data_IF_879283994019
#
_entry.id   IF_879283994019
#
_cell.length_a   1.000
_cell.length_b   1.000
_cell.length_c   1.000
_cell.angle_alpha   90.00
_cell.angle_beta   90.00
_cell.angle_gamma   90.00
#
_symmetry.space_group_name_H-M   'P 1'
#
loop_
_entity.id
_entity.type
_entity.pdbx_description
1 polymer ?
#
# COMPACT_ATOMS: atom_id res chain seq x y z
N UNK A 1 -11.73 -10.47 10.72
CA UNK A 1 -11.46 -9.54 12.60
C UNK A 1 -11.87 -7.78 12.08
N UNK A 2 -12.18 -7.15 12.58
CA UNK A 2 -12.73 -5.67 12.54
C UNK A 2 -11.58 -5.18 13.33
N UNK A 3 -10.81 -4.37 13.33
CA UNK A 3 -9.42 -4.01 14.14
C UNK A 3 -9.94 -2.32 13.68
N UNK A 4 -9.70 -1.47 14.86
CA UNK A 4 -9.68 -0.31 15.10
C UNK A 4 -8.40 0.05 14.29
N UNK A 5 -8.85 1.39 13.42
CA UNK A 5 -7.49 1.92 12.30
C UNK A 5 -7.16 2.97 12.69
N UNK A 6 -5.87 3.47 12.10
CA UNK A 6 -5.14 4.06 13.01
C UNK A 6 -5.44 5.37 12.05
N UNK A 7 -4.89 6.68 12.32
CA UNK A 7 -5.13 8.08 11.45
C UNK A 7 -5.89 8.49 10.89
N UNK A 8 -7.16 8.63 11.60
CA UNK A 8 -8.76 8.84 11.94
C UNK A 8 -8.09 10.19 13.18
N UNK A 9 -9.39 10.77 12.75
CA UNK A 9 -10.19 11.82 13.64
C UNK A 9 -11.38 11.42 13.87
N UNK A 10 -12.20 11.71 15.03
CA UNK A 10 -13.80 11.97 15.44
C UNK A 10 -13.86 13.44 16.16
N UNK A 11 -14.74 13.88 14.93
CA UNK A 11 -15.44 15.22 15.52
C UNK A 11 -17.13 15.22 15.55
N UNK A 12 -17.32 15.75 16.91
CA UNK A 12 -18.97 15.31 17.27
C UNK A 12 -19.60 14.37 16.69
N UNK A 13 -20.26 14.37 15.33
CA UNK A 13 -21.11 13.06 14.58
C UNK A 13 -20.59 12.63 13.61
N UNK A 14 -19.17 12.67 13.29
CA UNK A 14 -18.67 12.44 11.98
C UNK A 14 -16.76 11.57 12.19
N UNK A 15 -16.46 10.48 11.46
CA UNK A 15 -15.08 10.29 11.41
C UNK A 15 -14.12 10.97 10.13
N UNK A 16 -13.17 11.84 10.39
CA UNK A 16 -12.52 11.95 9.21
C UNK A 16 -11.15 11.18 8.96
N UNK A 17 -10.94 10.09 8.12
CA UNK A 17 -9.73 9.41 7.99
C UNK A 17 -8.56 10.32 7.34
N UNK A 18 -7.26 10.23 8.00
CA UNK A 18 -6.24 10.92 7.31
C UNK A 18 -5.29 10.36 7.23
N UNK A 19 -5.13 8.60 6.53
CA UNK A 19 -4.38 7.71 6.10
C UNK A 19 -3.80 7.69 4.89
N UNK A 20 -4.72 8.38 3.82
CA UNK A 20 -4.15 9.10 2.18
C UNK A 20 -4.53 9.91 1.73
N UNK A 21 -4.46 10.90 0.68
CA UNK A 21 -4.38 12.12 0.04
C UNK A 21 -6.01 12.60 0.27
N UNK A 22 -6.60 11.39 -0.33
CA UNK A 22 -7.98 11.33 -0.05
C UNK A 22 -9.21 12.28 0.71
N UNK A 23 -8.26 11.65 2.09
CA UNK A 23 -9.27 12.65 3.29
C UNK A 23 -10.72 12.44 3.18
N UNK A 24 -11.06 10.88 3.53
CA UNK A 24 -12.58 11.21 3.44
C UNK A 24 -13.08 11.62 4.73
N UNK A 25 -13.84 12.61 4.07
CA UNK A 25 -14.50 13.50 5.67
C UNK A 25 -15.97 13.17 6.16
N UNK A 26 -16.02 13.49 7.17
CA UNK A 26 -17.53 13.22 7.04
C UNK A 26 -18.14 12.31 7.35
N UNK A 27 -17.25 10.77 7.01
CA UNK A 27 -17.83 9.57 7.35
C UNK A 27 -18.73 9.44 8.54
N UNK A 28 -20.25 9.04 8.85
CA UNK A 28 -20.87 8.49 9.54
C UNK A 28 -20.94 7.08 9.71
N UNK A 29 -21.79 6.92 10.83
CA UNK A 29 -21.62 4.93 11.25
C UNK A 29 -22.59 4.27 9.44
N UNK A 30 -21.96 3.57 9.34
CA UNK A 30 -21.61 2.71 8.00
C UNK A 30 -21.04 2.76 6.71
N UNK A 31 -20.45 4.31 7.22
CA UNK A 31 -20.20 5.09 5.54
C UNK A 31 -18.94 4.35 5.50
N UNK A 32 -18.10 3.91 4.46
CA UNK A 32 -17.01 3.74 4.05
C UNK A 32 -16.04 5.00 3.33
N UNK A 33 -15.08 4.68 3.88
CA UNK A 33 -14.19 5.45 2.34
C UNK A 33 -13.38 4.84 1.25
N UNK A 34 -13.18 5.77 0.25
CA UNK A 34 -13.36 5.68 -1.20
C UNK A 34 -12.77 4.27 -1.45
N UNK A 35 -11.57 3.60 -0.38
CA UNK A 35 -10.34 2.66 -0.37
C UNK A 35 -12.10 1.31 -0.35
N UNK A 36 -13.15 1.21 0.25
CA UNK A 36 -13.79 0.72 0.66
C UNK A 36 -13.73 -0.39 1.57
N UNK A 37 -12.61 -0.14 2.41
CA UNK A 37 -12.09 -1.02 3.23
C UNK A 37 -11.85 -0.49 4.46
N UNK A 38 -12.09 1.15 5.06
CA UNK A 38 -12.45 1.47 6.45
C UNK A 38 -14.07 2.28 6.18
N UNK A 39 -14.28 1.88 7.07
CA UNK A 39 -15.70 1.69 7.37
C UNK A 39 -15.88 2.46 8.97
N UNK A 40 -16.72 2.96 9.14
CA UNK A 40 -17.04 3.87 10.39
C UNK A 40 -18.23 2.94 11.45
N UNK A 41 -18.13 2.92 12.49
CA UNK A 41 -18.95 2.42 13.41
C UNK A 41 -19.36 2.77 14.89
N UNK A 42 -19.59 2.61 15.23
CA UNK A 42 -20.38 3.19 16.64
C UNK A 42 -19.46 1.95 17.28
N UNK A 43 -19.04 2.09 18.75
CA UNK A 43 -18.59 1.43 19.74
C UNK A 43 -19.24 1.50 21.15
N UNK A 44 -19.41 0.66 21.95
CA UNK A 44 -20.39 0.25 23.02
C UNK A 44 -20.70 1.55 23.64
N UNK A 45 -19.84 2.08 23.59
CA UNK A 45 -19.85 3.64 24.70
C UNK A 45 -20.38 4.64 23.82
N UNK A 46 -20.90 4.02 22.61
CA UNK A 46 -21.54 5.13 21.65
C UNK A 46 -20.92 6.12 20.42
N UNK A 47 -19.66 5.92 21.24
CA UNK A 47 -18.31 6.75 19.57
C UNK A 47 -18.47 6.19 18.71
N UNK A 48 -18.79 7.26 18.04
CA UNK A 48 -17.85 7.14 16.58
C UNK A 48 -16.56 6.71 16.18
N UNK A 49 -16.20 5.37 15.31
CA UNK A 49 -14.66 4.56 15.84
C UNK A 49 -14.75 4.29 13.92
N UNK A 50 -13.49 4.32 13.19
CA UNK A 50 -12.74 4.05 11.82
C UNK A 50 -12.28 2.52 12.12
N UNK A 51 -12.92 1.33 11.35
CA UNK A 51 -12.41 0.21 10.99
C UNK A 51 -11.84 -0.19 9.75
N UNK A 52 -10.67 -0.83 9.65
CA UNK A 52 -9.96 -1.56 9.15
C UNK A 52 -10.86 -2.99 8.63
N UNK A 53 -11.46 -3.08 7.55
CA UNK A 53 -12.29 -4.25 7.28
C UNK A 53 -11.32 -5.35 6.38
N UNK A 54 -10.53 -5.26 6.03
CA UNK A 54 -9.14 -6.05 5.52
C UNK A 54 -8.22 -6.62 6.70
N UNK A 55 -8.30 -6.26 7.63
CA UNK A 55 -7.21 -6.63 8.87
C UNK A 55 -7.07 -8.48 8.83
N UNK A 56 -5.81 -9.22 8.35
CA UNK A 56 -5.69 -9.99 8.26
C UNK A 56 -6.45 -10.99 7.29
N UNK A 57 -7.14 -10.33 6.64
CA UNK A 57 -7.98 -10.92 5.19
C UNK A 57 -6.60 -10.83 4.09
N UNK A 58 -6.44 -11.97 3.62
CA UNK A 58 -5.15 -12.94 2.69
C UNK A 58 -6.04 -13.28 1.45
N UNK A 59 -5.74 -12.59 0.74
CA UNK A 59 -6.64 -12.62 -0.92
C UNK A 59 -5.93 -13.77 -1.95
N UNK A 60 -4.25 -13.41 -1.58
CA UNK A 60 -3.11 -14.03 -2.32
C UNK A 60 -2.01 -14.41 -1.46
N UNK A 61 -1.51 -15.59 -1.53
CA UNK A 61 -0.30 -15.81 -1.00
C UNK A 61 0.59 -16.85 -1.89
N UNK A 62 1.65 -16.49 -1.88
CA UNK A 62 2.51 -17.61 -3.42
C UNK A 62 4.25 -16.79 -3.09
N UNK A 63 4.85 -17.95 -3.10
CA UNK A 63 5.92 -17.64 -3.44
C UNK A 63 6.75 -17.15 -4.93
N UNK A 64 7.13 -15.68 -5.01
CA UNK A 64 7.09 -14.93 -6.40
C UNK A 64 9.08 -14.89 -5.99
N UNK A 65 9.51 -14.99 -7.88
CA UNK A 65 10.51 -14.08 -7.48
C UNK A 65 10.43 -12.54 -7.57
N UNK A 66 11.66 -12.22 -6.92
CA UNK A 66 11.86 -10.80 -6.20
C UNK A 66 11.82 -9.88 -7.69
N UNK A 67 12.04 -10.22 -9.00
CA UNK A 67 11.92 -9.36 -10.24
C UNK A 67 10.45 -9.31 -10.50
N UNK A 68 9.36 -10.14 -9.89
CA UNK A 68 7.99 -10.11 -9.67
C UNK A 68 7.32 -8.67 -9.14
N UNK A 69 8.23 -8.33 -7.92
CA UNK A 69 7.59 -7.07 -7.16
C UNK A 69 8.17 -5.95 -7.90
N UNK A 70 8.57 -5.73 -9.33
CA UNK A 70 9.74 -5.48 -10.20
C UNK A 70 10.63 -4.31 -9.47
N UNK A 71 11.38 -5.38 -8.75
CA UNK A 71 12.86 -5.15 -7.86
C UNK A 71 13.83 -5.91 -8.71
N UNK A 72 14.50 -4.98 -9.77
CA UNK A 72 15.78 -5.80 -10.31
C UNK A 72 16.70 -5.68 -9.89
N UNK A 73 17.08 -4.53 -8.83
CA UNK A 73 18.81 -4.20 -8.52
C UNK A 73 18.42 -4.76 -6.60
N UNK A 74 17.46 -4.94 -5.85
CA UNK A 74 17.00 -5.86 -4.92
C UNK A 74 17.49 -7.31 -4.63
N UNK A 75 18.51 -7.90 -3.98
CA UNK A 75 18.81 -8.98 -3.98
C UNK A 75 18.14 -9.97 -5.54
N UNK A 76 18.79 -9.70 -6.40
CA UNK A 76 18.30 -10.45 -8.25
C UNK A 76 18.47 -12.22 -8.06
N UNK A 77 17.42 -12.25 -8.40
CA UNK A 77 17.56 -14.08 -8.48
C UNK A 77 17.19 -14.42 -7.32
N UNK A 78 16.23 -14.15 -6.30
CA UNK A 78 15.93 -14.50 -5.22
C UNK A 78 14.30 -14.51 -5.47
N UNK A 79 13.75 -15.22 -4.12
CA UNK A 79 12.55 -15.20 -4.01
C UNK A 79 11.95 -14.50 -2.64
N UNK A 80 10.99 -14.46 -2.90
CA UNK A 80 9.79 -13.26 -1.49
C UNK A 80 8.73 -14.13 -1.75
N UNK A 81 8.53 -14.44 -0.37
CA UNK A 81 6.61 -14.73 0.54
C UNK A 81 5.62 -13.34 -0.23
N UNK A 82 5.04 -13.75 -0.92
CA UNK A 82 4.28 -12.40 -1.81
C UNK A 82 2.76 -12.63 -1.34
N UNK A 83 1.85 -11.73 -0.28
CA UNK A 83 0.49 -11.76 -0.03
C UNK A 83 0.28 -10.29 -0.49
N UNK A 84 -1.30 -10.46 -0.70
CA UNK A 84 -2.11 -9.53 -1.00
C UNK A 84 -3.75 -9.38 -0.08
N UNK A 85 -4.57 -8.33 0.18
CA UNK A 85 -5.61 -8.58 0.11
C UNK A 85 -6.62 -7.81 -0.91
N UNK A 86 -7.75 -7.28 -0.44
CA UNK A 86 -8.65 -6.80 -1.12
C UNK A 86 -8.63 -4.91 -0.71
N UNK A 87 -8.90 -4.05 -1.69
CA UNK A 87 -8.91 -3.08 -2.11
C UNK A 87 -8.20 -2.24 -2.56
N UNK A 88 -8.19 -0.90 -2.91
CA UNK A 88 -7.47 0.36 -3.05
C UNK A 88 -7.82 1.76 -3.27
N UNK A 89 -7.02 2.61 -2.68
CA UNK A 89 -7.51 4.11 -2.63
C UNK A 89 -7.64 4.66 -4.35
N UNK A 90 -6.81 3.84 -5.50
CA UNK A 90 -7.14 4.06 -6.68
C UNK A 90 -8.08 3.54 -7.44
N UNK A 91 -8.83 4.51 -9.20
CA UNK A 91 -10.03 3.58 -9.53
C UNK A 91 -9.38 3.77 -10.86
N UNK A 92 -8.11 2.64 -10.77
CA UNK A 92 -7.53 2.93 -12.48
C UNK A 92 -8.30 2.03 -13.44
N UNK A 93 -8.64 2.74 -14.87
CA UNK A 93 -9.54 2.15 -15.81
C UNK A 93 -8.49 0.67 -15.93
N UNK A 94 -7.22 0.98 -16.43
CA UNK A 94 -6.77 -0.16 -16.53
C UNK A 94 -5.83 -0.96 -15.86
N UNK A 95 -6.42 -1.13 -13.98
CA UNK A 95 -6.24 -1.95 -13.14
C UNK A 95 -6.22 -3.43 -13.90
N UNK A 96 -5.49 -4.21 -14.35
CA UNK A 96 -5.18 -5.86 -14.17
C UNK A 96 -5.96 -6.41 -12.94
N UNK A 97 -6.08 -5.91 -11.60
CA UNK A 97 -6.17 -7.17 -10.57
C UNK A 97 -7.41 -6.22 -10.01
N UNK A 98 -8.37 -6.08 -11.09
CA UNK A 98 -9.39 -5.10 -10.55
C UNK A 98 -10.95 -6.02 -9.34
N UNK A 99 -10.44 -7.31 -9.52
CA UNK A 99 -11.12 -8.39 -8.92
C UNK A 99 -10.97 -8.27 -7.59
N UNK A 100 -10.10 -7.64 -7.20
CA UNK A 100 -9.37 -7.77 -5.74
C UNK A 100 -9.05 -6.41 -5.18
N UNK A 101 -9.36 -4.97 -6.18
CA UNK A 101 -8.69 -3.86 -5.56
C UNK A 101 -10.17 -2.85 -5.75
N UNK A 102 -10.87 -3.74 -6.66
CA UNK A 102 -12.04 -2.76 -6.40
C UNK A 102 -13.77 -3.49 -5.79
N UNK A 103 -13.40 -4.81 -5.84
CA UNK A 103 -14.35 -5.69 -5.47
C UNK A 103 -13.98 -5.88 -3.96
N UNK A 104 -14.77 -6.91 -3.20
CA UNK A 104 -14.84 -7.76 -2.25
C UNK A 104 -14.27 -8.99 -2.36
N UNK A 105 -12.88 -9.35 -2.72
CA UNK A 105 -12.92 -10.76 -2.87
C UNK A 105 -12.63 -11.87 -1.74
N UNK A 106 -12.71 -13.09 -2.23
CA UNK A 106 -12.58 -14.36 -1.18
C UNK A 106 -11.78 -14.05 -0.51
N UNK A 107 -11.45 -14.05 0.67
CA UNK A 107 -10.31 -14.29 1.28
C UNK A 107 -10.29 -15.32 2.93
N UNK A 108 -8.83 -15.54 3.17
CA UNK A 108 -8.61 -16.50 4.54
C UNK A 108 -7.91 -15.64 5.81
N UNK A 109 -8.67 -15.62 6.74
CA UNK A 109 -7.75 -14.62 8.04
C UNK A 109 -6.86 -15.38 8.49
N UNK A 110 -5.40 -14.58 8.32
CA UNK A 110 -4.09 -15.27 8.71
C UNK A 110 -3.57 -13.74 10.00
N UNK A 111 -3.13 -14.50 10.92
CA UNK A 111 -3.34 -13.25 12.15
C UNK A 111 -1.65 -12.65 11.62
N UNK A 112 -1.35 -11.61 12.07
CA UNK A 112 0.12 -11.41 12.32
C UNK A 112 1.39 -12.08 12.64
N UNK A 113 1.02 -12.71 13.63
CA UNK A 113 1.99 -13.59 13.84
C UNK A 113 2.18 -14.77 13.44
N UNK A 114 1.07 -15.58 12.90
CA UNK A 114 1.29 -16.91 11.82
C UNK A 114 1.99 -16.36 10.64
N UNK A 115 1.77 -14.98 9.96
CA UNK A 115 1.98 -14.97 8.81
C UNK A 115 3.58 -14.62 8.76
N UNK A 116 4.09 -13.96 9.72
CA UNK A 116 5.43 -13.67 10.13
C UNK A 116 5.98 -14.92 10.01
N UNK A 117 5.50 -16.26 11.04
CA UNK A 117 5.81 -17.28 11.04
C UNK A 117 6.17 -18.29 10.06
N UNK A 118 4.86 -18.22 9.19
CA UNK A 118 4.95 -18.62 7.34
C UNK A 118 6.37 -18.03 7.33
N UNK A 119 6.41 -16.91 7.01
CA UNK A 119 7.49 -15.94 6.29
C UNK A 119 9.19 -16.37 6.70
N UNK A 120 9.36 -16.30 8.09
CA UNK A 120 10.56 -16.75 8.54
C UNK A 120 11.13 -18.05 8.23
N UNK A 121 10.46 -18.91 8.54
CA UNK A 121 10.18 -20.63 8.66
C UNK A 121 10.70 -21.34 6.98
N UNK A 122 9.73 -20.46 5.98
CA UNK A 122 10.14 -21.16 4.40
C UNK A 122 11.32 -20.71 4.04
N UNK A 123 11.94 -22.01 3.55
CA UNK A 123 12.97 -21.93 2.37
C UNK A 123 13.23 -20.91 1.63
N UNK A 124 14.62 -20.78 1.50
CA UNK A 124 15.17 -19.85 0.36
C UNK A 124 14.06 -18.79 0.12
N UNK A 125 13.47 -18.50 1.33
CA UNK A 125 12.80 -17.05 1.08
C UNK A 125 13.52 -15.76 1.67
N UNK A 126 13.67 -14.69 0.67
CA UNK A 126 14.10 -13.57 0.74
C UNK A 126 13.35 -12.98 2.00
N UNK A 127 11.97 -12.46 2.00
CA UNK A 127 11.49 -12.20 3.31
C UNK A 127 9.58 -11.98 2.51
N UNK A 128 9.07 -11.33 3.19
CA UNK A 128 7.83 -10.75 2.83
C UNK A 128 7.57 -9.79 2.05
N UNK A 129 6.62 -9.47 0.63
CA UNK A 129 6.13 -8.47 0.31
C UNK A 129 4.53 -8.28 -0.02
N UNK A 130 4.32 -7.23 0.37
CA UNK A 130 3.17 -6.87 0.36
C UNK A 130 2.76 -6.03 -0.69
N UNK A 131 1.64 -6.92 -1.76
CA UNK A 131 1.18 -6.87 -3.19
C UNK A 131 0.08 -6.68 -3.30
N UNK A 132 -0.34 -7.26 -5.01
CA UNK A 132 -0.93 -7.21 -5.55
C UNK A 132 -2.28 -5.93 -5.68
N UNK A 133 -2.53 -6.14 -4.82
CA UNK A 133 -3.60 -4.76 -3.69
C UNK A 133 -2.91 -3.36 -3.98
N UNK A 134 -3.22 -2.47 -3.32
CA UNK A 134 -2.71 -1.57 -2.60
C UNK A 134 -2.08 -1.63 -0.79
N UNK A 135 -1.18 -1.84 -0.82
CA UNK A 135 -0.68 -2.31 1.07
C UNK A 135 -1.00 -1.03 1.86
N UNK A 136 -0.75 0.56 1.40
CA UNK A 136 -0.93 1.25 2.11
C UNK A 136 -2.55 1.45 2.69
N UNK A 137 -3.80 1.04 2.06
CA UNK A 137 -4.93 0.66 3.08
C UNK A 137 -5.18 -0.35 3.65
N UNK A 138 -4.09 -1.39 3.81
CA UNK A 138 -4.03 -2.65 4.44
C UNK A 138 -3.04 -2.17 5.65
N UNK A 139 -2.75 -1.01 6.01
CA UNK A 139 -1.81 -0.29 7.04
C UNK A 139 -1.95 -0.56 8.16
N UNK A 140 -2.60 -1.29 9.10
CA UNK A 140 -2.58 -1.88 10.16
C UNK A 140 -1.50 -3.28 10.56
N UNK A 141 -2.53 -3.66 9.51
CA UNK A 141 -1.93 -5.46 9.42
C UNK A 141 -0.33 -5.07 8.64
N UNK A 142 -0.24 -4.44 8.22
CA UNK A 142 1.05 -4.23 7.43
C UNK A 142 2.04 -4.29 8.00
N UNK A 143 2.01 -3.35 8.97
CA UNK A 143 2.45 -2.53 10.19
C UNK A 143 3.00 -3.08 11.03
N UNK A 144 1.89 -3.97 11.68
CA UNK A 144 1.81 -4.91 12.88
C UNK A 144 2.85 -6.41 12.31
N UNK A 145 2.85 -6.52 11.04
CA UNK A 145 3.70 -7.60 10.60
C UNK A 145 4.98 -7.21 10.17
N UNK A 146 5.08 -6.30 10.23
CA UNK A 146 6.72 -5.53 9.35
C UNK A 146 7.36 -5.44 10.99
N UNK A 147 6.79 -4.69 11.59
CA UNK A 147 6.86 -4.69 13.02
C UNK A 147 7.68 -6.67 13.84
N UNK A 148 6.85 -7.12 13.82
CA UNK A 148 6.98 -8.39 13.73
C UNK A 148 8.17 -9.24 13.41
N UNK A 149 8.20 -8.84 12.21
CA UNK A 149 9.15 -9.49 11.51
C UNK A 149 10.39 -9.11 12.13
N UNK A 150 10.37 -7.87 12.01
CA UNK A 150 11.68 -6.99 12.38
C UNK A 150 12.52 -7.31 13.90
N UNK A 151 11.34 -7.44 14.61
CA UNK A 151 11.41 -7.78 16.26
C UNK A 151 12.09 -9.66 16.36
N UNK A 152 11.84 -9.92 15.38
CA UNK A 152 12.32 -11.23 15.01
C UNK A 152 13.21 -12.08 14.74
N UNK A 153 13.48 -10.68 13.27
CA UNK A 153 14.59 -11.16 12.71
C UNK A 153 14.56 -10.24 11.79
N UNK A 154 15.86 -9.16 12.20
CA UNK A 154 15.90 -7.49 11.70
C UNK A 154 16.61 -8.04 10.01
N UNK A 155 17.41 -8.71 9.91
CA UNK A 155 17.92 -9.35 8.40
C UNK A 155 16.69 -9.61 7.25
N UNK A 156 15.49 -10.27 7.73
CA UNK A 156 14.42 -10.80 6.87
C UNK A 156 13.91 -9.48 6.25
N UNK A 157 13.59 -9.56 4.89
CA UNK A 157 12.95 -8.19 4.05
C UNK A 157 11.75 -7.86 4.41
N UNK A 158 11.28 -6.41 3.79
CA UNK A 158 10.26 -6.51 4.27
C UNK A 158 9.79 -5.27 3.11
N UNK A 159 9.06 -5.96 1.62
CA UNK A 159 8.92 -4.89 0.86
C UNK A 159 7.21 -4.75 0.39
N UNK A 160 7.21 -3.48 0.06
CA UNK A 160 5.74 -2.90 -0.89
C UNK A 160 6.29 -3.05 -1.81
N UNK A 161 5.01 -3.42 -2.67
CA UNK A 161 4.36 -2.95 -4.07
C UNK A 161 3.30 -1.85 -4.29
N UNK A 162 3.66 -0.45 -4.56
CA UNK A 162 2.34 0.28 -4.22
C UNK A 162 2.45 1.38 -4.61
N UNK A 163 1.06 2.02 -5.18
CA UNK A 163 0.65 2.85 -5.59
C UNK A 163 1.76 4.48 -5.25
N UNK A 164 1.90 4.71 -3.73
CA UNK A 164 2.71 5.73 -3.51
C UNK A 164 1.61 6.42 -2.92
N UNK A 165 0.01 6.27 -3.03
CA UNK A 165 -0.77 7.17 -2.40
C UNK A 165 -1.11 7.14 -0.98
N UNK A 166 -0.31 8.01 0.00
CA UNK A 166 -0.47 7.39 1.20
C UNK A 166 0.37 8.60 2.05
N UNK A 167 -0.75 9.37 3.35
CA UNK A 167 0.11 10.67 3.98
C UNK A 167 0.91 10.30 4.42
N UNK A 168 2.12 11.61 4.51
CA UNK A 168 3.23 11.73 5.31
C UNK A 168 3.49 10.79 6.62
N UNK A 169 2.61 11.23 7.47
CA UNK A 169 2.81 10.49 9.20
C UNK A 169 2.47 9.30 9.00
N UNK A 170 1.80 8.48 8.38
CA UNK A 170 1.59 7.27 7.97
C UNK A 170 2.87 6.67 7.49
N UNK A 171 3.14 7.31 6.57
CA UNK A 171 4.32 6.45 5.46
C UNK A 171 5.34 6.67 6.40
N UNK A 172 6.30 8.04 7.16
CA UNK A 172 7.17 8.17 8.12
C UNK A 172 6.98 6.88 9.31
N UNK A 173 5.66 6.54 9.98
CA UNK A 173 5.76 5.78 10.89
C UNK A 173 6.20 4.19 10.15
N UNK A 174 5.48 4.13 9.04
CA UNK A 174 5.51 2.20 8.83
C UNK A 174 7.21 2.40 8.19
N UNK A 175 8.18 3.57 7.22
CA UNK A 175 9.00 3.07 6.91
C UNK A 175 10.46 2.47 7.43
N UNK A 176 10.56 3.21 9.40
CA UNK A 176 11.59 2.10 10.18
C UNK A 176 11.60 0.49 9.70
N UNK A 177 10.34 0.05 9.15
CA UNK A 177 9.86 -1.22 9.32
C UNK A 177 10.18 -2.12 7.80
N UNK A 178 10.52 -1.06 7.05
CA UNK A 178 10.19 -1.70 5.20
C UNK A 178 12.11 -1.47 4.75
N UNK A 179 11.97 -2.82 3.80
CA UNK A 179 13.56 -2.43 3.31
C UNK A 179 13.54 -2.21 1.48
N UNK A 180 12.37 -2.13 1.22
CA UNK A 180 12.43 -1.75 0.02
C UNK A 180 11.07 -1.40 -0.67
N UNK A 181 11.02 -0.94 -1.16
CA UNK A 181 9.79 -0.50 -1.84
C UNK A 181 9.75 -0.32 -3.72
N UNK A 182 8.74 -1.05 -4.10
CA UNK A 182 8.47 -0.75 -5.92
C UNK A 182 7.45 0.31 -5.49
N UNK A 183 6.91 1.31 -5.81
CA UNK A 183 6.47 2.31 -6.33
C UNK A 183 5.79 2.82 -7.70
N UNK A 184 4.91 3.03 -7.89
CA UNK A 184 4.28 2.93 -9.59
C UNK A 184 3.99 4.56 -9.82
N UNK A 185 4.88 4.83 -10.62
CA UNK A 185 4.72 6.67 -10.84
C UNK A 185 4.05 6.37 -12.52
N UNK A 186 2.93 6.79 -12.50
CA UNK A 186 2.27 6.21 -13.65
C UNK A 186 2.26 7.06 -14.66
N UNK A 187 2.23 8.44 -14.54
CA UNK A 187 2.34 9.48 -15.92
C UNK A 187 2.32 10.83 -15.06
N UNK A 188 2.10 11.69 -15.62
CA UNK A 188 1.66 13.44 -15.44
C UNK A 188 0.54 13.33 -14.80
N UNK A 189 0.51 14.47 -14.27
CA UNK A 189 -0.65 15.12 -13.29
C UNK A 189 -2.24 14.95 -13.67
N UNK A 190 -2.46 14.92 -15.09
CA UNK A 190 -3.44 14.98 -15.66
C UNK A 190 -4.10 13.32 -15.94
N UNK A 191 -3.31 12.50 -16.25
CA UNK A 191 -2.88 11.07 -15.84
C UNK A 191 -3.26 10.30 -14.86
N UNK A 192 -3.14 11.06 -13.59
CA UNK A 192 -3.35 10.89 -12.28
C UNK A 192 -4.72 11.47 -11.88
N UNK A 193 -5.14 12.20 -12.09
CA UNK A 193 -6.83 12.89 -12.34
C UNK A 193 -7.80 12.02 -13.06
N UNK A 194 -7.64 11.79 -14.29
CA UNK A 194 -8.42 11.51 -15.09
C UNK A 194 -8.56 9.71 -15.07
N UNK A 195 -7.20 9.04 -14.90
CA UNK A 195 -7.06 7.52 -15.30
C UNK A 195 -7.17 6.80 -13.85
N UNK A 196 -6.50 7.37 -12.50
CA UNK A 196 -6.37 7.04 -11.55
C UNK A 196 -7.22 7.57 -10.49
N UNK A 197 -8.01 8.51 -10.52
CA UNK A 197 -8.23 9.21 -9.05
C UNK A 197 -7.43 9.16 -8.31
N UNK A 198 -6.41 10.27 -8.46
CA UNK A 198 -5.42 10.71 -7.59
C UNK A 198 -4.70 11.87 -7.93
N UNK A 199 -3.36 11.97 -7.46
CA UNK A 199 -2.13 13.06 -7.45
C UNK A 199 -1.27 12.75 -7.52
N UNK A 200 -0.25 13.27 -8.80
CA UNK A 200 0.97 12.96 -8.96
C UNK A 200 2.02 13.12 -7.70
N UNK A 201 1.77 14.65 -6.97
CA UNK A 201 2.36 15.16 -6.15
C UNK A 201 2.59 14.34 -4.96
N UNK A 202 1.43 13.84 -4.49
CA UNK A 202 1.76 13.02 -3.57
C UNK A 202 2.33 11.53 -3.39
N UNK A 203 2.74 10.90 -4.61
CA UNK A 203 3.50 10.04 -5.49
C UNK A 203 4.76 10.47 -5.22
N UNK A 204 5.27 10.91 -5.47
CA UNK A 204 6.19 12.18 -5.38
C UNK A 204 7.04 12.42 -4.22
N UNK A 205 6.23 12.65 -3.74
CA UNK A 205 6.00 12.89 -2.01
C UNK A 205 6.48 11.54 -1.47
N UNK A 206 5.92 10.72 -1.39
CA UNK A 206 5.87 9.76 -1.22
C UNK A 206 7.20 8.88 -1.20
N UNK A 207 8.20 8.91 -2.66
CA UNK A 207 9.11 8.27 -3.23
C UNK A 207 10.18 9.24 -2.59
N UNK A 208 9.81 10.62 -2.37
CA UNK A 208 11.18 11.61 -1.56
C UNK A 208 11.09 10.91 -0.58
N UNK A 209 10.26 10.66 0.41
CA UNK A 209 9.85 10.48 2.21
C UNK A 209 10.58 9.16 2.34
N UNK A 210 10.40 7.89 0.96
CA UNK A 210 10.79 6.64 0.91
C UNK A 210 12.70 6.76 0.84
N UNK A 211 13.01 7.57 0.00
CA UNK A 211 14.63 7.93 -0.41
C UNK A 211 14.73 8.66 0.93
N UNK A 212 14.44 9.76 1.72
CA UNK A 212 15.20 10.39 3.14
C UNK A 212 15.60 8.84 4.06
N UNK A 213 14.53 8.15 4.57
CA UNK A 213 14.60 6.78 4.83
C UNK A 213 16.05 5.83 4.82
N UNK A 214 16.12 5.99 3.62
CA UNK A 214 17.51 5.42 3.03
C UNK A 214 17.01 3.32 2.44
N UNK A 215 15.18 3.83 2.19
CA UNK A 215 14.81 2.62 1.62
C UNK A 215 15.54 2.01 0.57
N UNK A 216 15.52 0.94 -0.36
CA UNK A 216 15.70 0.99 -1.60
C UNK A 216 14.69 1.29 -2.48
N UNK A 217 14.41 1.71 -3.63
CA UNK A 217 13.37 2.18 -4.17
C UNK A 217 13.77 1.82 -5.86
N UNK A 218 12.63 1.14 -6.30
CA UNK A 218 12.54 0.97 -7.46
C UNK A 218 11.11 1.43 -8.23
N UNK A 219 11.40 2.32 -9.10
CA UNK A 219 9.83 2.87 -9.77
C UNK A 219 9.49 1.91 -10.86
N UNK A 220 8.36 2.05 -10.92
CA UNK A 220 7.81 1.48 -12.16
C UNK A 220 6.70 2.52 -12.82
N UNK A 221 6.74 2.38 -14.21
CA UNK A 221 6.21 3.07 -14.86
C UNK A 221 5.19 2.34 -15.92
N UNK A 222 4.31 1.87 -15.94
CA UNK A 222 3.10 1.24 -16.87
C UNK A 222 3.11 1.81 -18.02
N UNK A 223 3.91 1.77 -19.53
CA UNK A 223 3.46 2.41 -20.48
C UNK A 223 2.22 2.12 -21.01
N UNK A 224 1.15 2.94 -21.21
CA UNK A 224 0.12 2.84 -22.27
C UNK A 224 -0.24 3.71 -23.20
N UNK A 225 0.02 3.26 -24.32
CA UNK A 225 -0.17 3.87 -25.45
C UNK A 225 -1.54 5.30 -25.48
N UNK A 226 -0.78 6.12 -26.23
CA UNK A 226 -1.46 7.83 -26.28
C UNK A 226 -2.03 8.04 -24.50
N UNK A 227 -1.59 7.61 -23.91
CA UNK A 227 -1.73 8.15 -22.51
C UNK A 227 -0.83 8.65 -21.57
N UNK A 228 0.43 7.83 -21.58
CA UNK A 228 1.37 8.57 -20.93
C UNK A 228 2.77 8.49 -21.49
N UNK A 229 2.79 7.94 -23.15
CA UNK A 229 4.05 7.78 -24.00
C UNK A 229 4.56 9.38 -24.53
N UNK A 230 4.57 10.07 -24.34
CA UNK A 230 4.56 11.10 -25.05
C UNK A 230 5.83 11.87 -24.41
N UNK A 231 6.64 12.41 -25.51
CA UNK A 231 7.90 12.86 -24.92
C UNK A 231 8.10 13.56 -23.47
N UNK A 232 6.95 14.57 -23.63
CA UNK A 232 7.06 15.34 -22.35
C UNK A 232 6.81 14.84 -21.76
N UNK A 233 5.78 13.75 -20.71
CA UNK A 233 5.29 12.88 -20.24
C UNK A 233 6.60 12.61 -19.38
N UNK A 234 7.03 11.83 -20.08
CA UNK A 234 8.08 10.75 -20.14
C UNK A 234 9.74 11.34 -19.55
N UNK A 235 9.67 12.79 -19.97
CA UNK A 235 10.90 13.69 -19.80
C UNK A 235 10.47 14.08 -18.15
N UNK A 236 9.58 14.77 -17.98
CA UNK A 236 8.99 15.34 -16.55
C UNK A 236 9.44 14.45 -15.80
N UNK A 237 8.88 13.13 -15.58
CA UNK A 237 9.13 11.47 -15.24
C UNK A 237 10.74 11.45 -14.78
N UNK A 238 11.02 11.67 -15.57
CA UNK A 238 12.90 11.50 -15.74
C UNK A 238 13.16 12.22 -14.96
N UNK A 239 13.12 14.05 -15.64
CA UNK A 239 13.56 15.12 -14.20
C UNK A 239 13.25 14.66 -12.86
N UNK A 240 12.13 14.43 -12.79
CA UNK A 240 11.85 14.18 -11.37
C UNK A 240 12.72 12.93 -10.81
N UNK A 241 12.91 11.92 -11.10
CA UNK A 241 13.55 10.65 -10.65
C UNK A 241 15.13 11.01 -10.82
N UNK A 242 15.65 11.83 -11.61
CA UNK A 242 16.79 12.31 -11.30
C UNK A 242 17.27 13.90 -10.37
N UNK A 243 16.28 14.33 -9.78
CA UNK A 243 16.76 15.18 -8.83
C UNK A 243 16.74 14.57 -7.42
N UNK A 244 16.32 13.34 -7.47
CA UNK A 244 16.19 12.28 -6.38
C UNK A 244 17.58 11.75 -5.82
#
# INVERSE_FOLDING_TARGET
MKKEALFYETIDNYVNCKLCPHRCNHLTEGQKGICKVREVHKDSDGSLKLYSLNYGEVTSLAMDPIEKKPLYNFYPGTYILSIGSFGCNFRCSFCQNYSISQEIAPSKYISPDEIANISLNLENNLGLAFTYNEPSIWYEYVYDVCRKIKSLNKNHKTVLVTNGYICEEPLRKLLPYVDALNIDLKGNDEYYKTLCFGALKEVENSIRIANEFGCHIEVTTLLIPNENTDDITLKELGEFLSSI
#
